data_IF_126595683645
#
_entry.id   IF_126595683645
#
_cell.length_a   1.000
_cell.length_b   1.000
_cell.length_c   1.000
_cell.angle_alpha   90.00
_cell.angle_beta   90.00
_cell.angle_gamma   90.00
#
_symmetry.space_group_name_H-M   'P 1'
#
loop_
_entity.id
_entity.type
_entity.pdbx_description
1 polymer ?
#
# COMPACT_ATOMS: atom_id res chain seq x y z
N UNK A 1 43.04 -33.62 36.18
CA UNK A 1 41.70 -34.55 35.29
C UNK A 1 42.17 -34.02 33.67
N UNK A 2 43.07 -34.93 32.89
CA UNK A 2 43.37 -34.91 31.67
C UNK A 2 42.34 -34.83 30.76
N UNK A 3 41.64 -33.38 30.22
CA UNK A 3 40.28 -33.92 29.20
C UNK A 3 41.21 -34.17 28.09
N UNK A 4 40.59 -35.45 27.43
CA UNK A 4 41.43 -35.95 25.74
C UNK A 4 40.57 -34.87 25.18
N UNK A 5 41.92 -34.55 24.15
CA UNK A 5 42.13 -33.95 23.00
C UNK A 5 40.70 -33.89 22.29
N UNK A 6 40.29 -34.92 21.79
CA UNK A 6 38.91 -35.35 21.42
C UNK A 6 37.32 -34.75 22.09
N UNK A 7 37.63 -35.09 23.89
CA UNK A 7 36.43 -34.04 24.34
C UNK A 7 36.59 -32.19 23.99
N UNK A 8 38.09 -31.83 23.75
CA UNK A 8 38.29 -30.12 23.85
C UNK A 8 37.61 -29.92 22.76
N UNK A 9 37.38 -30.29 21.70
CA UNK A 9 37.65 -30.51 20.54
C UNK A 9 35.81 -30.18 20.24
N UNK A 10 35.19 -31.32 20.86
CA UNK A 10 33.92 -31.11 20.94
C UNK A 10 33.46 -29.58 21.62
N UNK A 11 33.71 -29.58 22.83
CA UNK A 11 33.29 -28.12 23.32
C UNK A 11 33.53 -27.43 23.08
N UNK A 12 34.57 -27.16 22.02
CA UNK A 12 34.51 -25.96 21.34
C UNK A 12 33.86 -25.51 20.12
N UNK A 13 33.67 -26.75 19.36
CA UNK A 13 33.00 -26.84 18.19
C UNK A 13 31.11 -26.62 18.66
N UNK A 14 31.12 -27.21 20.00
CA UNK A 14 29.42 -27.16 20.22
C UNK A 14 29.03 -25.38 21.03
N UNK A 15 30.52 -24.86 21.46
CA UNK A 15 30.19 -23.59 21.86
C UNK A 15 30.11 -22.21 20.92
N UNK A 16 30.89 -22.83 19.21
CA UNK A 16 31.03 -21.93 17.95
C UNK A 16 29.69 -22.15 17.51
N UNK A 17 29.00 -23.29 17.66
CA UNK A 17 27.51 -23.70 16.75
C UNK A 17 26.62 -22.90 18.06
N UNK A 18 26.69 -22.62 19.27
CA UNK A 18 25.89 -22.34 20.30
C UNK A 18 25.82 -20.73 19.69
N UNK A 19 27.17 -19.96 19.53
CA UNK A 19 27.37 -18.48 19.40
C UNK A 19 26.38 -18.43 17.82
N UNK A 20 26.69 -19.13 17.40
CA UNK A 20 26.53 -19.21 15.35
C UNK A 20 24.82 -18.94 15.66
N UNK A 21 24.20 -19.80 16.90
CA UNK A 21 22.75 -19.74 16.80
C UNK A 21 22.25 -18.63 18.15
N UNK A 22 23.30 -17.84 18.27
CA UNK A 22 23.02 -16.40 19.03
C UNK A 22 22.79 -15.36 18.77
N UNK A 23 23.73 -15.12 17.29
CA UNK A 23 24.02 -14.00 16.77
C UNK A 23 23.34 -14.42 15.26
N UNK A 24 21.87 -14.83 14.96
CA UNK A 24 21.34 -14.74 14.06
C UNK A 24 20.74 -13.07 14.20
N UNK A 25 21.11 -12.54 13.29
CA UNK A 25 20.45 -10.85 13.55
C UNK A 25 18.75 -11.44 13.10
N UNK A 26 17.69 -10.67 14.22
CA UNK A 26 16.48 -10.85 14.04
C UNK A 26 16.77 -9.60 13.08
N UNK A 27 16.54 -10.00 11.92
CA UNK A 27 15.78 -9.30 10.74
C UNK A 27 14.28 -8.63 10.77
N UNK A 28 14.56 -7.59 11.28
CA UNK A 28 12.54 -7.43 11.77
C UNK A 28 12.21 -6.45 10.63
N UNK A 29 12.20 -7.95 9.85
CA UNK A 29 11.23 -7.89 8.70
C UNK A 29 10.07 -7.15 8.63
N UNK A 30 9.23 -5.98 8.76
CA UNK A 30 8.30 -5.93 8.93
C UNK A 30 7.41 -6.05 7.73
N UNK A 31 6.06 -5.80 7.58
CA UNK A 31 5.45 -6.20 6.46
C UNK A 31 3.96 -5.27 7.11
N UNK A 32 3.50 -3.98 6.76
CA UNK A 32 2.12 -3.49 6.64
C UNK A 32 1.20 -3.79 6.20
N UNK A 33 0.38 -3.92 6.20
CA UNK A 33 -0.89 -3.76 5.29
C UNK A 33 -1.62 -2.13 5.71
N UNK A 34 -1.68 -1.17 4.54
CA UNK A 34 -1.98 0.04 4.64
C UNK A 34 -3.56 0.62 3.69
N UNK A 35 -4.24 0.77 4.21
CA UNK A 35 -5.86 1.08 4.10
C UNK A 35 -5.86 2.50 4.00
N UNK A 36 -5.97 2.70 2.79
CA UNK A 36 -6.47 4.94 2.64
C UNK A 36 -7.66 4.40 1.35
N UNK A 37 -8.68 5.41 2.14
CA UNK A 37 -9.59 6.00 1.08
C UNK A 37 -9.34 6.91 0.32
N UNK A 38 -9.64 6.95 -0.70
CA UNK A 38 -10.27 7.78 -1.68
C UNK A 38 -10.67 8.17 -2.30
N UNK A 39 -11.61 9.55 -2.02
CA UNK A 39 -13.19 9.78 -2.48
C UNK A 39 -12.85 10.88 -3.52
N UNK A 40 -13.62 11.40 -4.20
CA UNK A 40 -13.93 12.03 -5.44
C UNK A 40 -15.14 12.29 -5.73
N UNK A 41 -15.11 13.38 -7.10
CA UNK A 41 -16.58 13.56 -7.26
C UNK A 41 -16.84 14.26 -8.97
N UNK A 42 -17.98 13.96 -9.58
CA UNK A 42 -18.15 13.94 -10.89
C UNK A 42 -19.28 14.69 -11.02
N UNK A 43 -19.72 16.01 -12.51
CA UNK A 43 -21.19 15.86 -12.61
C UNK A 43 -21.41 15.58 -13.79
N UNK A 44 -22.59 15.23 -14.08
CA UNK A 44 -22.99 15.34 -15.48
C UNK A 44 -24.33 15.52 -15.71
N UNK A 45 -24.80 16.61 -16.59
CA UNK A 45 -25.38 17.27 -16.82
C UNK A 45 -26.17 18.25 -15.79
N UNK A 46 -27.28 17.96 -14.90
CA UNK A 46 -28.02 18.22 -13.42
C UNK A 46 -27.43 17.03 -11.99
N UNK A 47 -26.58 16.39 -13.05
CA UNK A 47 -26.42 15.26 -11.82
C UNK A 47 -24.81 15.15 -11.24
N UNK A 48 -24.99 15.36 -9.52
CA UNK A 48 -23.95 14.98 -8.77
C UNK A 48 -23.42 13.76 -8.76
N UNK A 49 -21.60 13.29 -8.95
CA UNK A 49 -21.56 11.74 -8.23
C UNK A 49 -20.33 12.02 -7.52
N UNK A 50 -20.83 11.55 -6.50
CA UNK A 50 -19.73 11.39 -5.01
C UNK A 50 -19.79 9.81 -4.95
N UNK A 51 -18.17 9.75 -4.81
CA UNK A 51 -17.71 8.47 -5.11
C UNK A 51 -16.38 8.08 -3.92
N UNK A 52 -16.32 7.05 -3.42
CA UNK A 52 -15.42 6.88 -2.75
C UNK A 52 -15.13 5.00 -2.65
N UNK A 53 -13.62 4.75 -2.39
CA UNK A 53 -13.26 3.07 -2.40
C UNK A 53 -12.07 3.06 -1.71
N UNK A 54 -11.61 1.79 -1.09
CA UNK A 54 -10.48 1.69 -0.27
C UNK A 54 -9.75 1.21 -0.95
N UNK A 55 -8.61 1.22 -0.93
CA UNK A 55 -7.35 0.85 -1.73
C UNK A 55 -6.32 0.05 -0.30
N UNK A 56 -5.90 -0.75 -0.46
CA UNK A 56 -5.17 -1.70 0.50
C UNK A 56 -4.01 -2.20 -0.18
N UNK A 57 -2.77 -1.24 0.36
CA UNK A 57 -1.39 -1.81 0.37
C UNK A 57 -0.35 -2.71 0.94
N UNK A 58 -0.14 -3.59 0.74
CA UNK A 58 0.82 -3.96 1.65
C UNK A 58 2.46 -4.00 1.24
N UNK A 59 3.18 -3.10 1.88
CA UNK A 59 4.61 -2.77 2.04
C UNK A 59 4.97 -3.68 2.95
N UNK A 60 6.37 -4.02 2.44
CA UNK A 60 7.21 -4.71 2.90
C UNK A 60 9.08 -4.24 3.43
N UNK A 61 9.22 -4.15 4.74
CA UNK A 61 10.03 -2.75 4.62
C UNK A 61 11.40 -3.59 6.05
N UNK A 62 12.61 -3.26 5.58
CA UNK A 62 13.91 -3.91 6.50
C UNK A 62 13.65 -2.58 8.11
N UNK A 63 14.96 -3.39 8.74
CA UNK A 63 15.53 -2.13 9.56
C UNK A 63 15.33 -0.45 9.72
N UNK A 64 16.20 -0.34 8.49
CA UNK A 64 16.50 0.93 8.26
C UNK A 64 15.09 1.56 7.72
N UNK A 65 14.19 0.88 7.68
CA UNK A 65 13.30 1.22 7.12
C UNK A 65 12.75 1.94 5.63
N UNK A 66 13.46 1.03 5.07
CA UNK A 66 14.25 1.00 3.56
C UNK A 66 12.71 -0.16 3.03
N UNK A 67 12.02 0.27 2.64
CA UNK A 67 11.02 -0.35 1.20
C UNK A 67 11.57 -1.43 0.31
N UNK A 68 11.40 -2.78 0.52
CA UNK A 68 12.03 -4.31 -0.20
C UNK A 68 10.95 -4.56 -0.86
N UNK A 69 9.70 -4.19 -0.75
CA UNK A 69 8.69 -5.08 -1.60
C UNK A 69 7.04 -4.08 -1.46
N UNK A 70 6.85 -4.49 -2.42
CA UNK A 70 5.35 -4.17 -2.39
C UNK A 70 4.25 -4.75 -2.86
N UNK A 71 3.01 -4.59 -2.13
CA UNK A 71 1.99 -6.18 -3.11
C UNK A 71 1.26 -4.91 -4.29
N UNK A 72 0.37 -5.87 -5.24
CA UNK A 72 -0.53 -5.13 -5.59
C UNK A 72 -1.91 -4.06 -5.01
N UNK A 73 -2.75 -3.99 -5.12
CA UNK A 73 -3.76 -3.34 -4.35
C UNK A 73 -4.70 -3.99 -4.50
N UNK A 74 -5.40 -4.08 -3.21
CA UNK A 74 -6.44 -4.51 -3.12
C UNK A 74 -7.94 -3.39 -2.95
N UNK A 75 -8.83 -3.03 -3.92
CA UNK A 75 -9.87 -2.72 -3.51
C UNK A 75 -10.94 -3.11 -3.03
N UNK A 76 -11.77 -2.17 -1.85
CA UNK A 76 -12.78 -2.66 -1.58
C UNK A 76 -13.68 -1.04 -0.76
N UNK A 77 -15.06 -1.26 -0.54
CA UNK A 77 -16.04 -0.51 -0.10
C UNK A 77 -16.46 0.53 -1.21
N UNK A 78 -16.17 0.66 -2.41
CA UNK A 78 -16.75 0.92 -4.00
C UNK A 78 -17.54 1.32 -3.61
N UNK A 79 -17.95 2.55 -3.61
CA UNK A 79 -19.38 3.44 -3.59
C UNK A 79 -19.80 4.51 -4.52
N UNK A 80 -20.39 4.88 -5.24
CA UNK A 80 -20.63 5.69 -6.24
C UNK A 80 -22.46 6.17 -5.59
N UNK A 81 -22.44 7.32 -5.21
CA UNK A 81 -23.80 7.88 -4.96
C UNK A 81 -24.21 8.75 -6.32
N UNK A 82 -25.36 9.29 -6.50
CA UNK A 82 -26.01 10.08 -7.30
C UNK A 82 -27.02 10.78 -6.54
N UNK A 83 -26.97 12.21 -7.12
CA UNK A 83 -27.54 13.32 -6.73
C UNK A 83 -29.24 13.11 -6.83
N UNK A 84 -29.46 12.20 -7.59
CA UNK A 84 -30.78 11.48 -8.11
C UNK A 84 -30.41 9.93 -8.19
N UNK A 85 -31.93 9.33 -7.51
CA UNK A 85 -31.60 8.06 -7.44
C UNK A 85 -32.16 7.34 -8.67
N UNK A 86 -32.43 7.86 -9.63
CA UNK A 86 -33.36 7.53 -10.80
C UNK A 86 -31.72 7.14 -11.87
N UNK A 87 -30.67 8.29 -11.51
CA UNK A 87 -29.31 8.06 -12.59
C UNK A 87 -28.66 7.62 -11.94
N UNK A 88 -28.11 6.58 -11.29
CA UNK A 88 -27.30 5.81 -10.28
C UNK A 88 -25.37 5.63 -11.52
N UNK A 89 -24.51 6.58 -10.39
CA UNK A 89 -23.06 6.30 -10.96
C UNK A 89 -22.46 4.81 -10.64
N UNK A 90 -21.46 4.00 -11.06
CA UNK A 90 -20.38 3.82 -10.43
C UNK A 90 -19.71 3.85 -11.13
N UNK A 91 -18.50 3.43 -10.27
CA UNK A 91 -17.23 3.62 -10.41
C UNK A 91 -15.81 2.02 -10.52
N UNK A 92 -14.90 1.83 -11.17
CA UNK A 92 -14.07 0.88 -11.54
C UNK A 92 -12.83 1.20 -11.08
N UNK A 93 -12.66 0.89 -10.00
CA UNK A 93 -11.18 1.23 -9.75
C UNK A 93 -10.14 -0.15 -10.10
N UNK A 94 -8.56 0.53 -10.73
CA UNK A 94 -7.98 -0.62 -11.70
C UNK A 94 -6.80 -0.02 -11.19
N UNK A 95 -5.82 -1.17 -10.45
CA UNK A 95 -4.17 -0.32 -10.39
C UNK A 95 -3.56 -0.78 -11.94
N UNK A 96 -3.13 0.39 -12.36
CA UNK A 96 -2.64 0.79 -13.46
C UNK A 96 -1.19 0.25 -13.54
N UNK A 97 -0.43 0.56 -12.67
CA UNK A 97 0.80 0.53 -12.28
C UNK A 97 1.40 0.72 -10.67
N UNK A 98 2.24 0.12 -10.37
CA UNK A 98 3.06 0.29 -9.10
C UNK A 98 4.69 0.75 -9.33
N UNK A 99 5.28 0.89 -8.63
CA UNK A 99 6.80 1.06 -8.48
C UNK A 99 7.28 1.01 -6.90
N UNK A 100 8.20 1.40 -6.49
CA UNK A 100 8.86 1.41 -5.58
C UNK A 100 10.38 1.51 -5.31
N UNK A 101 10.76 2.65 -4.67
CA UNK A 101 12.20 3.14 -4.58
C UNK A 101 12.24 2.84 -2.79
N UNK A 102 13.39 2.91 -1.99
CA UNK A 102 13.58 2.29 -0.61
C UNK A 102 12.77 3.09 0.12
N UNK A 103 12.70 4.44 -0.31
CA UNK A 103 12.20 5.37 0.60
C UNK A 103 10.30 5.63 0.07
N UNK A 104 10.23 5.15 -0.93
CA UNK A 104 8.54 5.27 -0.86
C UNK A 104 7.96 4.45 -1.94
N UNK A 105 6.66 3.92 -1.99
CA UNK A 105 6.13 2.81 -2.66
C UNK A 105 5.10 3.91 -3.46
N UNK A 106 4.81 4.05 -4.84
CA UNK A 106 3.94 4.48 -5.76
C UNK A 106 2.87 3.87 -6.43
N UNK A 107 2.00 3.81 -6.37
CA UNK A 107 0.70 3.16 -7.35
C UNK A 107 -0.16 4.20 -8.01
N UNK A 108 -0.01 4.38 -9.18
CA UNK A 108 -1.21 4.54 -10.01
C UNK A 108 -2.99 4.02 -10.44
N UNK A 109 -3.77 4.74 -9.94
CA UNK A 109 -5.15 3.53 -9.77
C UNK A 109 -6.02 4.39 -11.22
N UNK A 110 -6.13 4.56 -12.22
CA UNK A 110 -7.14 4.51 -12.89
C UNK A 110 -8.70 4.21 -12.48
N UNK A 111 -9.36 5.19 -12.64
CA UNK A 111 -10.78 5.16 -11.84
C UNK A 111 -11.68 5.19 -13.20
N UNK A 112 -12.53 4.26 -13.84
CA UNK A 112 -13.36 4.46 -15.05
C UNK A 112 -14.71 4.99 -14.15
N UNK A 113 -14.95 6.05 -14.56
CA UNK A 113 -16.25 6.60 -13.52
C UNK A 113 -17.66 7.03 -14.76
N UNK A 114 -18.76 6.14 -14.09
CA UNK A 114 -19.99 6.52 -15.24
C UNK A 114 -21.39 6.83 -14.54
N UNK A 115 -21.84 7.80 -15.57
CA UNK A 115 -22.82 8.21 -15.15
C UNK A 115 -24.09 7.84 -16.13
N UNK A 116 -25.10 6.05 -15.49
CA UNK A 116 -26.13 5.93 -15.70
C UNK A 116 -26.13 5.62 -17.26
N UNK A 117 -24.52 4.71 -17.56
CA UNK A 117 -24.19 4.20 -18.92
C UNK A 117 -24.66 5.41 -20.14
N UNK A 118 -24.61 6.77 -19.91
CA UNK A 118 -25.18 7.93 -20.76
C UNK A 118 -23.77 8.45 -21.00
N UNK A 119 -22.63 8.40 -19.61
CA UNK A 119 -21.15 9.47 -19.58
C UNK A 119 -20.29 8.06 -19.00
N UNK A 120 -19.05 8.70 -19.28
CA UNK A 120 -17.95 7.63 -18.97
C UNK A 120 -16.41 8.34 -19.28
N UNK A 121 -15.73 8.33 -18.18
CA UNK A 121 -14.26 8.58 -18.30
C UNK A 121 -13.44 8.02 -17.37
N UNK A 122 -12.38 8.61 -17.67
CA UNK A 122 -11.29 7.89 -16.66
C UNK A 122 -10.24 9.28 -16.00
N UNK A 123 -10.23 9.25 -14.33
CA UNK A 123 -9.59 9.65 -13.80
C UNK A 123 -7.75 8.56 -13.11
N UNK A 124 -6.92 9.51 -13.39
CA UNK A 124 -5.74 8.51 -12.34
C UNK A 124 -5.79 9.03 -11.24
N UNK A 125 -5.32 8.46 -10.36
CA UNK A 125 -4.79 8.77 -8.98
C UNK A 125 -3.46 8.27 -8.79
N UNK A 126 -2.69 9.04 -8.25
CA UNK A 126 -1.30 7.96 -7.79
C UNK A 126 -1.45 8.89 -6.02
N UNK A 127 -0.88 7.37 -6.09
CA UNK A 127 -0.96 6.97 -3.75
C UNK A 127 0.75 6.77 -3.82
N UNK A 128 1.23 7.75 -3.17
CA UNK A 128 2.44 8.05 -2.19
C UNK A 128 2.49 7.39 -0.89
N UNK A 129 3.10 6.17 -0.89
CA UNK A 129 3.19 5.39 1.01
C UNK A 129 4.78 6.06 0.72
N UNK A 130 5.08 6.40 1.78
CA UNK A 130 6.07 7.07 2.60
C UNK A 130 5.97 6.68 3.85
N UNK A 131 7.34 5.80 4.37
CA UNK A 131 7.09 5.52 6.03
C UNK A 131 7.51 6.64 6.61
N UNK A 132 7.02 7.05 7.97
CA UNK A 132 6.91 8.04 8.88
C UNK A 132 8.41 8.15 8.57
N UNK A 133 9.36 9.40 9.51
CA UNK A 133 10.85 9.75 9.99
C UNK A 133 11.68 8.96 10.84
N UNK A 134 12.52 8.17 10.83
CA UNK A 134 13.27 7.48 11.38
C UNK A 134 13.56 8.02 13.08
N UNK A 135 13.31 9.66 13.31
CA UNK A 135 13.90 9.99 14.74
C UNK A 135 13.11 9.99 16.14
N UNK A 136 12.49 8.66 16.03
CA UNK A 136 11.54 7.98 16.87
C UNK A 136 12.35 6.98 17.58
N UNK A 137 12.97 6.60 18.19
CA UNK A 137 13.61 5.42 18.35
C UNK A 137 12.30 4.06 18.98
N UNK A 138 12.17 3.00 17.39
CA UNK A 138 11.58 1.88 18.11
C UNK A 138 11.73 1.22 18.68
N UNK A 139 12.31 0.91 20.05
CA UNK A 139 12.10 0.27 21.38
C UNK A 139 11.23 0.85 22.15
N UNK A 140 10.15 1.85 21.70
CA UNK A 140 8.73 2.14 22.84
C UNK A 140 7.28 1.83 22.31
N UNK A 141 7.39 1.40 20.42
CA UNK A 141 6.37 1.17 19.70
C UNK A 141 6.25 0.47 18.32
N UNK A 142 6.03 -1.08 18.45
CA UNK A 142 6.59 -2.10 17.59
C UNK A 142 5.09 -1.64 16.48
N UNK A 143 4.02 -1.25 17.08
CA UNK A 143 2.63 -0.86 16.39
C UNK A 143 2.33 0.32 15.56
N UNK A 144 3.60 1.18 15.73
CA UNK A 144 3.08 2.55 15.19
C UNK A 144 4.43 3.08 14.28
N UNK A 145 4.42 1.83 13.03
CA UNK A 145 5.12 2.36 11.81
C UNK A 145 3.89 3.45 10.96
N UNK A 146 3.83 4.61 11.00
CA UNK A 146 3.13 5.44 10.32
C UNK A 146 3.72 5.53 9.29
N UNK A 147 2.40 5.56 8.32
CA UNK A 147 2.65 5.82 6.65
C UNK A 147 1.63 7.06 6.32
N UNK A 148 3.13 8.00 6.16
CA UNK A 148 2.58 9.56 5.18
C UNK A 148 1.96 8.76 3.67
N UNK A 149 0.59 9.16 3.35
CA UNK A 149 0.04 8.50 2.22
C UNK A 149 -0.32 9.99 1.45
N UNK A 150 0.25 10.46 0.29
CA UNK A 150 -0.01 11.46 -0.46
C UNK A 150 -1.11 10.61 -1.35
N UNK A 151 -2.03 11.12 -1.78
CA UNK A 151 -2.83 11.32 -2.69
C UNK A 151 -3.15 12.01 -3.59
N UNK A 152 -2.77 12.40 -5.30
CA UNK A 152 -2.87 13.30 -6.21
C UNK A 152 -3.98 12.76 -7.08
N UNK A 153 -4.80 13.53 -7.44
CA UNK A 153 -5.76 13.63 -8.58
C UNK A 153 -5.39 14.14 -9.78
N UNK A 154 -5.36 13.30 -10.61
CA UNK A 154 -5.46 13.71 -12.12
C UNK A 154 -6.57 14.63 -12.70
N UNK A 155 -6.14 14.84 -14.31
CA UNK A 155 -7.59 15.34 -15.36
C UNK A 155 -8.12 14.52 -15.57
N UNK A 156 -9.58 14.23 -16.05
CA UNK A 156 -10.36 13.19 -16.52
C UNK A 156 -9.90 13.06 -18.00
N UNK A 157 -9.84 12.26 -18.48
CA UNK A 157 -9.35 11.97 -19.80
C UNK A 157 -10.52 10.74 -20.65
N UNK A 158 -10.22 10.24 -21.87
CA UNK A 158 -10.93 9.12 -22.53
C UNK A 158 -12.55 9.41 -22.11
N UNK A 159 -13.08 10.88 -22.13
CA UNK A 159 -14.71 11.03 -22.10
C UNK A 159 -15.36 10.26 -23.12
N UNK A 160 -16.41 9.49 -22.72
CA UNK A 160 -17.17 9.31 -23.97
C UNK A 160 -19.02 9.57 -23.49
N UNK A 161 -19.48 10.30 -24.39
CA UNK A 161 -20.67 10.55 -24.26
C UNK A 161 -21.59 9.58 -25.33
N UNK A 162 -22.67 8.90 -24.50
CA UNK A 162 -23.34 7.94 -25.35
C UNK A 162 -24.49 8.42 -25.38
N UNK A 163 -24.64 8.70 -26.70
CA UNK A 163 -26.07 9.05 -27.66
C UNK A 163 -26.96 8.15 -27.43
N UNK A 164 -28.41 8.42 -26.81
CA UNK A 164 -29.64 7.88 -26.87
C UNK A 164 -30.36 7.66 -28.15
#
# INVERSE_FOLDING_TARGET
MTISLKKSIYIIISMITVICMCIMPTQAWGRKLITKSVSGSFSWTFYDYNYSFNAVAGITYNDSNNITQISDLLFSNIVCNSSSMNFPGSIVPRQSSKYFTSSSATYVVTVTRNAYGMYADKVDYTLTYRPSDPGTPYSLNQDKQEFEVEIVEGEPYDIQIFQQ
#
